data_IF_996186563243
#
_entry.id   IF_996186563243
#
_cell.length_a   1.000
_cell.length_b   1.000
_cell.length_c   1.000
_cell.angle_alpha   90.00
_cell.angle_beta   90.00
_cell.angle_gamma   90.00
#
_symmetry.space_group_name_H-M   'P 1'
#
loop_
_entity.id
_entity.type
_entity.pdbx_description
1 polymer ?
#
# COMPACT_ATOMS: atom_id res chain seq x y z
N UNK A 1 -3.36 29.99 -14.93
CA UNK A 1 -1.99 29.14 -14.04
C UNK A 1 -2.75 29.06 -12.35
N UNK A 2 -3.41 28.09 -12.14
CA UNK A 2 -3.55 28.11 -10.35
C UNK A 2 -2.79 27.75 -9.33
N UNK A 3 -1.60 28.38 -8.63
CA UNK A 3 -0.98 28.23 -7.87
C UNK A 3 -1.62 26.94 -6.73
N UNK A 4 -1.06 25.42 -6.70
CA UNK A 4 -1.92 24.58 -6.56
C UNK A 4 -1.32 24.93 -4.58
N UNK A 5 -2.21 25.49 -4.07
CA UNK A 5 -2.17 25.66 -2.65
C UNK A 5 -1.87 24.42 -1.79
N UNK A 6 -0.76 24.24 -1.49
CA UNK A 6 -0.88 22.70 -0.90
C UNK A 6 -1.12 22.71 0.22
N UNK A 7 -2.05 21.84 0.83
CA UNK A 7 -3.49 21.68 2.24
C UNK A 7 -2.16 21.14 2.41
N UNK A 8 -2.52 21.03 4.26
CA UNK A 8 -2.11 20.53 5.19
C UNK A 8 -2.23 19.15 5.10
N UNK A 9 -3.27 18.56 4.33
CA UNK A 9 -3.32 16.90 4.01
C UNK A 9 -2.08 16.74 2.71
N UNK A 10 -1.81 17.55 1.98
CA UNK A 10 -0.95 17.42 1.81
C UNK A 10 0.83 16.82 2.14
N UNK A 11 1.29 18.09 3.25
CA UNK A 11 2.64 17.89 3.78
C UNK A 11 2.32 16.45 5.03
N UNK A 12 1.04 16.01 5.28
CA UNK A 12 0.98 14.90 6.44
C UNK A 12 1.15 13.37 5.76
N UNK A 13 0.88 13.92 3.97
CA UNK A 13 0.48 12.60 2.89
C UNK A 13 2.29 12.60 2.77
N UNK A 14 2.83 13.65 2.57
CA UNK A 14 4.37 13.75 2.19
C UNK A 14 4.73 12.83 3.81
N UNK A 15 4.47 13.60 4.85
CA UNK A 15 5.14 13.30 6.55
C UNK A 15 5.08 11.85 6.21
N UNK A 16 4.02 11.05 6.44
CA UNK A 16 3.54 9.45 5.88
C UNK A 16 4.57 8.83 4.81
N UNK A 17 4.72 9.12 3.75
CA UNK A 17 5.79 8.71 2.40
C UNK A 17 7.27 8.82 3.07
N UNK A 18 7.69 9.74 3.56
CA UNK A 18 8.99 9.58 4.65
C UNK A 18 9.26 8.89 5.77
N UNK A 19 8.09 8.64 6.40
CA UNK A 19 7.66 7.58 7.09
C UNK A 19 7.87 6.46 6.67
N UNK A 20 7.21 6.31 5.91
CA UNK A 20 7.36 5.00 5.32
C UNK A 20 8.51 4.64 4.79
N UNK A 21 9.45 5.91 4.45
CA UNK A 21 10.52 4.96 3.79
C UNK A 21 11.53 4.83 4.88
N UNK A 22 11.83 5.87 5.94
CA UNK A 22 12.25 5.33 7.06
C UNK A 22 12.35 4.27 7.76
N UNK A 23 10.82 3.90 7.83
CA UNK A 23 10.60 2.58 8.42
C UNK A 23 11.14 1.58 7.73
N UNK A 24 10.84 1.38 5.99
CA UNK A 24 11.50 0.68 5.30
C UNK A 24 12.58 -0.14 5.36
N UNK A 25 13.63 1.47 5.25
CA UNK A 25 15.17 1.47 5.66
C UNK A 25 15.52 0.82 7.01
N UNK A 26 14.78 0.99 7.82
CA UNK A 26 15.41 1.09 9.12
C UNK A 26 14.58 -0.46 9.75
N UNK A 27 13.62 -0.74 9.20
CA UNK A 27 13.17 -2.41 9.44
C UNK A 27 14.27 -3.34 8.46
N UNK A 28 14.79 -2.99 6.74
CA UNK A 28 15.44 -4.14 6.48
C UNK A 28 16.91 -3.76 7.18
N UNK A 29 17.57 -3.02 7.72
CA UNK A 29 19.20 -2.71 8.35
C UNK A 29 18.73 -3.11 9.98
N UNK A 30 17.61 -3.60 10.07
CA UNK A 30 17.33 -3.96 11.89
C UNK A 30 18.00 -3.01 12.74
N UNK A 31 17.18 -1.74 12.31
CA UNK A 31 17.29 -1.10 13.44
C UNK A 31 16.57 -1.15 14.57
N UNK A 32 15.75 -2.46 14.28
CA UNK A 32 14.32 -2.81 15.27
C UNK A 32 14.12 -4.13 15.10
N UNK A 33 13.95 -4.66 16.49
CA UNK A 33 13.08 -6.10 16.39
C UNK A 33 11.84 -5.71 16.04
N UNK A 34 11.05 -6.53 14.91
CA UNK A 34 9.76 -6.32 14.61
C UNK A 34 9.57 -8.29 14.00
N UNK A 35 10.48 -9.36 14.44
CA UNK A 35 10.86 -10.00 14.71
C UNK A 35 10.37 -11.56 15.79
N UNK A 36 9.28 -10.80 16.08
CA UNK A 36 8.98 -11.39 17.44
C UNK A 36 7.18 -11.98 17.21
N UNK A 37 6.85 -13.29 17.92
CA UNK A 37 5.86 -14.15 17.46
C UNK A 37 4.67 -13.57 18.30
N UNK A 38 3.59 -13.04 17.80
CA UNK A 38 1.97 -12.87 18.22
C UNK A 38 0.89 -13.83 18.25
N UNK A 39 1.17 -14.86 18.89
CA UNK A 39 0.03 -15.93 18.29
C UNK A 39 0.89 -17.03 17.58
N UNK A 40 0.47 -17.48 16.37
CA UNK A 40 0.65 -18.12 15.50
C UNK A 40 1.64 -17.76 14.71
N UNK A 41 1.47 -16.70 14.11
CA UNK A 41 2.54 -15.87 13.18
C UNK A 41 3.38 -14.79 13.97
N UNK A 42 4.78 -14.61 13.28
CA UNK A 42 5.50 -13.17 13.23
C UNK A 42 4.48 -11.82 13.67
N UNK A 43 4.79 -10.86 13.85
CA UNK A 43 4.31 -9.63 14.56
C UNK A 43 4.21 -9.22 12.72
N UNK A 44 5.07 -9.29 11.86
CA UNK A 44 5.08 -8.84 10.32
C UNK A 44 4.00 -9.57 9.33
N UNK A 45 4.16 -10.56 9.27
CA UNK A 45 2.55 -11.30 8.95
C UNK A 45 1.30 -10.52 9.23
N UNK A 46 1.00 -10.40 10.49
CA UNK A 46 -0.15 -9.82 10.96
C UNK A 46 0.08 -8.36 10.69
N UNK A 47 0.85 -7.99 10.48
CA UNK A 47 0.98 -6.47 9.86
C UNK A 47 0.60 -6.15 8.21
N UNK A 48 1.04 -7.13 7.73
CA UNK A 48 0.71 -7.43 6.02
C UNK A 48 -0.86 -7.98 6.35
N UNK A 49 -1.24 -8.86 7.13
CA UNK A 49 -2.87 -9.40 6.71
C UNK A 49 -3.46 -7.89 7.43
N UNK A 50 -3.21 -7.07 7.99
CA UNK A 50 -4.28 -5.96 8.33
C UNK A 50 -3.98 -4.99 7.35
N UNK A 51 -3.03 -4.90 6.84
CA UNK A 51 -2.53 -3.68 5.68
C UNK A 51 -2.97 -4.38 4.00
N UNK A 52 -2.96 -5.44 3.43
CA UNK A 52 -3.42 -6.33 2.17
C UNK A 52 -5.11 -5.91 2.61
N UNK A 53 -5.50 -6.51 3.98
CA UNK A 53 -6.61 -6.68 4.01
C UNK A 53 -7.75 -5.27 4.07
N UNK A 54 -6.75 -4.23 4.86
CA UNK A 54 -7.52 -3.00 4.80
C UNK A 54 -7.76 -3.00 2.89
N UNK A 55 -6.56 -3.22 2.34
CA UNK A 55 -6.67 -2.63 0.79
C UNK A 55 -7.52 -3.29 0.00
N UNK A 56 -7.94 -4.38 0.41
CA UNK A 56 -8.69 -5.41 -0.59
C UNK A 56 -10.14 -5.13 -0.13
N UNK A 57 -10.06 -4.56 1.58
CA UNK A 57 -12.12 -4.45 1.67
C UNK A 57 -12.40 -3.12 1.46
N UNK A 58 -11.67 -2.23 1.79
CA UNK A 58 -11.51 -0.57 1.67
C UNK A 58 -11.92 0.02 0.18
N UNK A 59 -11.03 -0.52 -0.85
CA UNK A 59 -10.67 -0.35 -1.97
C UNK A 59 -12.12 -0.29 -2.87
N UNK A 60 -13.12 -1.07 -2.27
CA UNK A 60 -14.34 -1.40 -3.68
C UNK A 60 -15.44 -0.98 -2.40
N UNK A 61 -15.26 -0.38 -1.56
CA UNK A 61 -16.18 -0.45 -0.39
C UNK A 61 -16.13 1.51 -0.97
N UNK A 62 -14.71 2.13 -1.06
CA UNK A 62 -14.56 3.32 -1.69
C UNK A 62 -14.89 3.49 -3.15
N UNK A 63 -15.00 2.67 -3.81
CA UNK A 63 -15.21 2.65 -5.31
C UNK A 63 -17.02 2.75 -5.29
N UNK A 64 -17.49 1.91 -4.37
CA UNK A 64 -19.07 1.80 -4.53
C UNK A 64 -20.10 2.85 -3.67
N UNK A 65 -19.16 3.34 -2.78
CA UNK A 65 -19.85 5.00 -1.86
C UNK A 65 -19.46 6.04 -2.83
N UNK A 66 -17.99 6.00 -3.20
CA UNK A 66 -18.51 7.45 -3.83
C UNK A 66 -19.31 7.56 -4.88
N UNK A 67 -20.36 6.63 -5.58
CA UNK A 67 -21.35 6.92 -6.34
C UNK A 67 -22.56 6.81 -5.65
N UNK A 68 -22.50 6.05 -4.36
CA UNK A 68 -24.01 6.51 -3.98
C UNK A 68 -24.60 7.46 -2.28
N UNK A 69 -23.17 7.82 -1.88
CA UNK A 69 -22.71 8.93 -1.02
C UNK A 69 -22.22 10.12 -1.15
N UNK A 70 -22.15 11.06 -2.21
CA UNK A 70 -21.51 12.44 -2.74
C UNK A 70 -21.35 13.11 -1.16
N UNK A 71 -22.67 13.46 -0.31
CA UNK A 71 -22.16 14.23 1.00
C UNK A 71 -20.82 13.97 1.69
N UNK A 72 -20.32 12.13 1.62
CA UNK A 72 -19.29 11.56 2.23
C UNK A 72 -17.98 11.68 1.42
N UNK A 73 -17.83 12.16 0.23
CA UNK A 73 -16.99 11.79 -0.64
C UNK A 73 -15.54 12.24 -0.30
N UNK A 74 -16.31 13.63 0.67
CA UNK A 74 -14.49 14.37 0.97
C UNK A 74 -13.80 13.63 2.18
N UNK A 75 -14.71 12.90 3.15
CA UNK A 75 -14.30 11.77 4.02
C UNK A 75 -14.22 10.56 3.27
N UNK A 76 -14.59 9.67 3.27
CA UNK A 76 -14.09 8.76 1.98
C UNK A 76 -12.70 9.16 1.36
N UNK A 77 -13.17 10.32 0.73
CA UNK A 77 -11.06 9.68 -0.06
C UNK A 77 -10.22 10.50 0.73
N UNK A 78 -10.38 11.05 2.14
CA UNK A 78 -9.39 11.24 2.78
C UNK A 78 -8.72 9.76 4.25
N UNK A 79 -10.22 8.97 3.78
CA UNK A 79 -9.53 7.85 4.45
C UNK A 79 -9.33 6.73 3.18
N UNK A 80 -9.69 7.10 2.10
CA UNK A 80 -8.70 5.85 1.55
C UNK A 80 -7.49 5.79 1.03
N UNK A 81 -7.38 7.48 1.39
CA UNK A 81 -5.51 8.07 0.73
C UNK A 81 -4.91 7.27 1.73
N UNK A 82 -5.30 7.89 3.32
CA UNK A 82 -4.58 7.96 4.18
C UNK A 82 -4.13 6.96 4.83
N UNK A 83 -5.61 6.02 4.91
CA UNK A 83 -5.72 4.55 5.39
C UNK A 83 -4.95 3.40 4.29
N UNK A 84 -4.91 4.22 2.62
CA UNK A 84 -3.84 3.22 2.26
C UNK A 84 -2.20 3.54 2.01
N UNK A 85 -1.98 4.90 2.47
CA UNK A 85 -0.84 4.96 3.06
C UNK A 85 0.02 4.11 4.41
N UNK A 86 -1.36 4.32 5.11
CA UNK A 86 -0.93 3.32 6.77
C UNK A 86 -0.61 1.92 6.12
N UNK A 87 -1.69 1.51 5.43
CA UNK A 87 -1.85 0.17 4.43
C UNK A 87 -0.88 -0.52 4.53
N UNK A 88 -0.12 0.30 3.22
CA UNK A 88 1.32 0.62 2.46
C UNK A 88 2.62 0.49 3.16
N UNK A 89 2.68 1.54 4.31
CA UNK A 89 3.43 1.15 5.33
C UNK A 89 3.59 -0.11 6.25
N UNK A 90 2.41 -0.66 6.69
CA UNK A 90 2.12 -2.06 7.25
C UNK A 90 2.71 -3.30 6.16
N UNK A 91 2.18 -3.39 4.96
CA UNK A 91 3.07 -4.37 4.02
C UNK A 91 4.47 -3.64 3.39
N UNK A 92 4.90 -2.21 3.79
CA UNK A 92 6.52 -2.41 3.56
C UNK A 92 7.13 -2.99 4.75
N UNK A 93 6.82 -3.04 6.14
CA UNK A 93 7.33 -3.49 6.97
C UNK A 93 7.55 -4.86 6.84
N UNK A 94 6.44 -5.80 6.57
CA UNK A 94 6.46 -7.42 6.14
C UNK A 94 7.61 -7.86 4.94
N UNK A 95 7.38 -6.67 3.90
CA UNK A 95 8.41 -7.01 2.97
C UNK A 95 9.36 -6.32 3.03
N UNK A 96 9.91 -5.37 3.45
CA UNK A 96 11.48 -5.54 4.58
C UNK A 96 12.57 -6.12 4.94
N UNK A 97 11.21 -6.48 6.05
CA UNK A 97 11.44 -8.02 6.63
C UNK A 97 11.97 -8.99 6.03
N UNK A 98 11.43 -9.20 4.90
CA UNK A 98 11.52 -10.65 3.97
C UNK A 98 12.76 -10.36 3.13
N UNK A 99 13.23 -9.39 2.82
CA UNK A 99 14.31 -8.15 2.20
C UNK A 99 15.36 -8.54 2.70
N UNK A 100 15.29 -7.99 4.31
CA UNK A 100 16.24 -8.34 5.43
C UNK A 100 17.10 -9.19 5.39
N UNK A 101 16.21 -10.42 5.23
CA UNK A 101 17.08 -11.68 5.55
C UNK A 101 18.08 -11.83 5.53
N UNK A 102 19.19 -13.02 5.92
CA UNK A 102 20.39 -12.87 5.59
C UNK A 102 20.81 -13.97 4.09
N UNK A 103 21.22 -13.95 3.41
CA UNK A 103 21.76 -14.52 1.94
C UNK A 103 20.75 -16.29 2.43
N UNK A 104 21.98 -16.97 3.05
CA UNK A 104 21.36 -18.38 3.65
C UNK A 104 19.78 -17.86 3.60
N UNK A 105 19.05 -17.41 3.94
CA UNK A 105 17.72 -17.54 4.03
C UNK A 105 16.75 -16.31 3.22
N UNK A 106 17.35 -15.86 2.09
CA UNK A 106 16.97 -15.50 1.17
C UNK A 106 15.91 -15.71 0.79
N UNK A 107 14.58 -14.88 0.58
CA UNK A 107 12.79 -15.48 -0.09
C UNK A 107 12.96 -15.13 -0.93
N UNK A 108 12.21 -16.21 -1.61
CA UNK A 108 11.81 -16.84 -3.09
C UNK A 108 10.94 -15.40 -3.52
N UNK A 109 11.90 -14.70 -4.44
CA UNK A 109 11.28 -13.52 -5.51
C UNK A 109 10.18 -14.33 -6.01
N UNK A 110 8.40 -14.45 -6.07
CA UNK A 110 7.28 -14.15 -6.57
C UNK A 110 6.89 -13.31 -6.52
N UNK A 111 5.42 -14.17 -5.91
CA UNK A 111 4.03 -12.89 -6.25
C UNK A 111 4.61 -11.97 -5.33
N UNK A 112 4.88 -12.46 -3.97
CA UNK A 112 5.58 -11.16 -3.18
C UNK A 112 5.83 -9.68 -3.62
N UNK A 113 6.95 -10.18 -4.41
CA UNK A 113 7.39 -9.06 -4.73
C UNK A 113 6.43 -8.25 -6.03
N UNK A 114 5.87 -9.27 -6.73
CA UNK A 114 4.94 -8.27 -7.71
C UNK A 114 3.94 -7.56 -6.99
N UNK A 115 3.65 -8.46 -5.75
CA UNK A 115 2.20 -7.73 -5.09
C UNK A 115 3.12 -6.76 -4.89
N UNK A 116 3.82 -6.29 -4.11
CA UNK A 116 4.49 -5.00 -3.14
C UNK A 116 4.78 -4.21 -4.24
N UNK A 117 5.31 -4.56 -5.75
CA UNK A 117 5.26 -3.22 -6.79
C UNK A 117 4.12 -2.49 -7.09
N UNK A 118 3.28 -3.45 -7.68
CA UNK A 118 1.19 -3.07 -7.70
C UNK A 118 1.25 -2.04 -6.68
N UNK A 119 0.70 -2.48 -5.32
CA UNK A 119 0.45 -1.58 -4.13
C UNK A 119 1.55 -0.22 -4.15
N UNK A 120 3.03 -0.09 -4.43
CA UNK A 120 4.00 0.95 -4.44
C UNK A 120 3.46 1.64 -5.78
N UNK A 121 3.14 1.04 -7.04
CA UNK A 121 2.61 1.93 -8.26
C UNK A 121 1.34 2.16 -8.12
N UNK A 122 0.36 1.75 -7.46
CA UNK A 122 -0.59 2.12 -6.76
C UNK A 122 -0.66 3.46 -6.08
N UNK A 123 0.06 3.36 -4.95
CA UNK A 123 0.42 4.34 -4.07
C UNK A 123 0.80 5.51 -4.65
N UNK A 124 1.69 5.58 -5.45
CA UNK A 124 2.35 6.50 -6.43
C UNK A 124 1.30 7.41 -7.48
N UNK A 125 0.32 6.51 -7.83
CA UNK A 125 -0.53 7.17 -9.08
C UNK A 125 -1.55 7.53 -8.07
N UNK A 126 -1.55 6.71 -6.75
CA UNK A 126 -3.01 7.71 -6.21
C UNK A 126 -2.37 8.91 -5.70
N UNK A 127 -1.32 8.94 -4.84
CA UNK A 127 -0.79 10.25 -4.76
C UNK A 127 -0.67 11.20 -5.54
N UNK A 128 -0.12 11.07 -6.82
CA UNK A 128 -0.38 12.02 -7.88
C UNK A 128 -1.56 12.77 -8.19
N UNK A 129 -2.70 11.50 -8.51
CA UNK A 129 -3.85 11.87 -8.74
C UNK A 129 -4.34 12.89 -7.65
N UNK A 130 -4.45 12.45 -6.28
CA UNK A 130 -5.28 13.13 -5.31
C UNK A 130 -4.70 14.88 -5.11
N UNK A 131 -3.38 14.75 -5.35
CA UNK A 131 -2.70 16.49 -5.35
C UNK A 131 -2.59 16.90 -6.70
N UNK A 132 -2.82 16.14 -7.95
CA UNK A 132 -2.87 16.99 -9.05
C UNK A 132 -1.32 17.11 -9.53
N UNK A 133 -0.53 16.32 -9.27
CA UNK A 133 0.83 16.49 -9.43
C UNK A 133 1.00 16.59 -10.96
N UNK A 134 0.62 16.05 -12.01
CA UNK A 134 0.73 15.48 -13.52
C UNK A 134 -0.11 16.43 -14.19
N UNK A 135 -0.79 17.20 -13.78
CA UNK A 135 -1.37 17.84 -15.26
C UNK A 135 -2.14 17.44 -16.12
N UNK A 136 -2.09 17.80 -17.28
CA UNK A 136 -2.62 16.85 -18.52
C UNK A 136 -2.42 14.78 -18.45
N UNK A 137 -1.43 14.84 -17.71
CA UNK A 137 -1.39 13.04 -17.87
C UNK A 137 -2.58 12.54 -16.63
N UNK A 138 -2.96 13.11 -16.08
CA UNK A 138 -3.79 12.70 -15.17
C UNK A 138 -5.06 11.60 -15.38
N UNK A 139 -5.03 11.46 -17.09
CA UNK A 139 -6.49 10.84 -17.42
C UNK A 139 -5.70 9.19 -17.38
N UNK A 140 -4.50 9.06 -17.91
CA UNK A 140 -3.65 8.07 -17.84
C UNK A 140 -3.22 7.18 -16.54
N UNK A 141 -3.04 8.27 -15.69
CA UNK A 141 -2.35 8.24 -14.27
C UNK A 141 -3.94 7.59 -13.75
N UNK A 142 -5.23 7.57 -14.09
CA UNK A 142 -6.40 6.96 -13.73
C UNK A 142 -6.54 5.55 -13.94
N UNK A 143 -6.36 5.57 -15.55
CA UNK A 143 -6.34 4.10 -16.09
C UNK A 143 -5.41 3.22 -15.63
N UNK A 144 -4.12 3.43 -15.27
CA UNK A 144 -2.87 2.69 -14.63
C UNK A 144 -2.95 2.16 -12.94
N UNK A 145 -3.92 3.69 -12.34
CA UNK A 145 -4.50 2.92 -10.67
C UNK A 145 -5.75 2.19 -10.54
N UNK A 146 -6.12 2.48 -11.69
CA UNK A 146 -7.60 1.56 -11.79
C UNK A 146 -7.37 0.25 -12.40
N UNK A 147 -6.36 -0.28 -13.27
CA UNK A 147 -5.91 -1.35 -13.73
C UNK A 147 -4.87 -2.31 -12.99
N UNK A 148 -5.05 -0.97 -12.62
CA UNK A 148 -3.66 -1.98 -10.59
C UNK A 148 -4.40 -2.19 -9.85
N UNK A 149 -5.35 -1.68 -9.78
CA UNK A 149 -6.38 -2.04 -8.19
C UNK A 149 -6.96 -3.55 -8.67
N UNK A 150 -7.13 -3.71 -9.89
CA UNK A 150 -7.70 -4.98 -10.88
C UNK A 150 -6.24 -6.45 -10.46
N UNK A 151 -5.41 -5.83 -10.84
CA UNK A 151 -4.28 -6.76 -11.01
C UNK A 151 -3.59 -7.10 -8.92
N UNK A 152 -3.76 -6.33 -8.06
CA UNK A 152 -4.04 -6.25 -6.93
C UNK A 152 -4.51 -7.39 -6.58
N UNK A 153 -6.20 -7.65 -6.79
CA UNK A 153 -6.71 -8.93 -6.16
C UNK A 153 -6.36 -10.17 -7.05
N UNK A 154 -6.14 -9.86 -8.33
CA UNK A 154 -5.53 -11.21 -9.06
C UNK A 154 -4.17 -11.65 -8.38
N UNK A 155 -3.52 -11.34 -8.07
CA UNK A 155 -1.88 -11.67 -7.20
C UNK A 155 -2.14 -11.64 -5.87
N UNK A 156 -3.04 -10.67 -5.53
CA UNK A 156 -3.27 -11.16 -4.07
C UNK A 156 -3.52 -12.47 -3.53
N UNK A 157 -4.53 -13.07 -4.32
CA UNK A 157 -5.05 -14.18 -4.21
C UNK A 157 -4.71 -15.32 -4.95
N UNK A 158 -3.63 -15.31 -5.70
CA UNK A 158 -2.55 -16.00 -5.94
C UNK A 158 -1.07 -16.47 -5.01
N UNK A 159 -1.13 -15.57 -4.48
CA UNK A 159 -0.39 -15.31 -3.36
C UNK A 159 -0.22 -15.69 -2.41
N UNK A 160 -1.66 -15.92 -2.19
CA UNK A 160 -2.29 -16.52 -0.48
C UNK A 160 -2.38 -17.80 -0.83
N UNK A 161 -3.17 -18.27 -2.10
CA UNK A 161 -2.95 -19.58 -2.23
C UNK A 161 -1.60 -20.18 -2.67
N UNK A 162 -0.53 -19.82 -3.10
CA UNK A 162 1.03 -20.21 -3.30
C UNK A 162 1.70 -20.23 -1.84
N UNK A 163 1.12 -19.27 -0.40
CA UNK A 163 1.45 -19.75 0.34
C UNK A 163 0.96 -20.58 1.66
N UNK A 164 -0.14 -20.88 1.31
CA UNK A 164 -0.77 -21.82 1.54
C UNK A 164 -0.65 -23.34 0.97
N UNK A 165 -0.43 -23.48 -0.05
CA UNK A 165 0.27 -24.90 -0.64
C UNK A 165 -0.92 -25.13 -1.65
N UNK A 166 -1.86 -24.68 -1.77
CA UNK A 166 -2.80 -25.12 -3.28
C UNK A 166 -1.95 -24.97 -4.52
N UNK A 167 -1.13 -24.19 -4.64
CA UNK A 167 -0.75 -24.05 -5.89
C UNK A 167 1.09 -23.72 -5.78
#
# INVERSE_FOLDING_TARGET
MTTSRKSGKFYVAIALVLAIIIVSIGNYLRWWDLHFYLGPEYLHHWLSFIGAGYIAIFTPIYSIMKRRSPKHFGTLLNIHVFGNLVAFLLVSIHFTQQMGRPAQFAPTLGTGLTLYIIVAIMVITGFVQRFQLAGSFLRSWRFVHVGLSLSFYIVVVIHILHNLGFI
#
